data_IF_439869545790
#
_entry.id   IF_439869545790
#
_cell.length_a   1.000
_cell.length_b   1.000
_cell.length_c   1.000
_cell.angle_alpha   90.00
_cell.angle_beta   90.00
_cell.angle_gamma   90.00
#
_symmetry.space_group_name_H-M   'P 1'
#
loop_
_entity.id
_entity.type
_entity.pdbx_description
1 polymer ?
#
# COMPACT_ATOMS: atom_id res chain seq x y z
N UNK A 1 -13.20 3.32 10.54
CA UNK A 1 -11.99 3.53 10.53
C UNK A 1 -11.37 3.47 9.31
N UNK A 2 -10.13 4.23 9.34
CA UNK A 2 -9.29 4.94 7.97
C UNK A 2 -8.51 3.06 7.71
N UNK A 3 -8.86 2.93 6.31
CA UNK A 3 -7.94 1.88 5.69
C UNK A 3 -6.25 2.84 5.37
N UNK A 4 -5.27 1.99 5.74
CA UNK A 4 -3.74 2.68 5.81
C UNK A 4 -3.33 1.97 4.51
N UNK A 5 -2.62 2.96 3.46
CA UNK A 5 -1.46 2.54 2.53
C UNK A 5 -0.25 2.91 3.05
N UNK A 6 0.48 2.09 3.22
CA UNK A 6 1.86 1.73 3.45
C UNK A 6 2.55 1.93 1.99
N UNK A 7 3.62 2.54 1.73
CA UNK A 7 3.64 3.09 0.58
C UNK A 7 5.18 3.73 0.58
N UNK A 8 6.19 3.57 -0.07
CA UNK A 8 7.48 4.35 -0.60
C UNK A 8 7.42 5.60 -0.08
N UNK A 9 7.89 6.24 0.04
CA UNK A 9 8.36 7.45 -0.08
C UNK A 9 8.59 8.01 -1.68
N UNK A 10 8.82 7.36 -2.81
CA UNK A 10 9.46 7.41 -3.84
C UNK A 10 7.82 7.58 -4.81
N UNK A 11 6.82 7.42 -4.23
CA UNK A 11 5.69 7.81 -5.08
C UNK A 11 5.25 9.23 -5.91
N UNK A 12 5.85 10.12 -5.19
CA UNK A 12 5.70 11.38 -5.89
C UNK A 12 6.41 11.21 -7.17
N UNK A 13 7.11 10.25 -7.26
CA UNK A 13 7.46 10.21 -9.05
C UNK A 13 6.76 9.38 -10.26
N UNK A 14 5.54 9.68 -9.80
CA UNK A 14 4.35 9.50 -11.14
C UNK A 14 4.74 7.93 -11.70
N UNK A 15 5.42 7.51 -11.47
CA UNK A 15 5.62 6.52 -12.83
C UNK A 15 4.51 5.21 -12.60
N UNK A 16 4.25 4.99 -13.96
CA UNK A 16 3.27 3.94 -14.15
C UNK A 16 3.96 3.07 -13.45
N UNK A 17 5.10 2.70 -14.05
CA UNK A 17 5.97 1.31 -13.62
C UNK A 17 6.51 1.11 -12.32
N UNK A 18 5.69 2.20 -11.23
CA UNK A 18 6.06 2.04 -9.98
C UNK A 18 5.06 1.76 -9.13
N UNK A 19 5.08 0.42 -8.34
CA UNK A 19 3.94 -0.44 -7.87
C UNK A 19 3.00 0.48 -6.56
N UNK A 20 4.44 1.39 -6.28
CA UNK A 20 3.26 1.68 -5.16
C UNK A 20 2.34 3.06 -5.46
N UNK A 21 2.73 3.77 -6.64
CA UNK A 21 2.10 4.78 -7.41
C UNK A 21 0.85 4.21 -7.98
N UNK A 22 0.66 2.95 -8.68
CA UNK A 22 -0.56 2.16 -9.20
C UNK A 22 -1.66 2.25 -8.00
N UNK A 23 -1.04 1.85 -7.02
CA UNK A 23 -1.91 1.23 -6.37
C UNK A 23 -2.32 2.72 -5.34
N UNK A 24 -2.09 3.42 -4.61
CA UNK A 24 -2.29 4.81 -4.87
C UNK A 24 -3.08 5.22 -5.65
N UNK A 25 -3.07 5.30 -6.66
CA UNK A 25 -3.47 6.03 -7.58
C UNK A 25 -5.35 5.19 -7.78
N UNK A 26 -5.28 3.66 -7.84
CA UNK A 26 -6.44 2.92 -7.81
C UNK A 26 -7.68 3.20 -6.35
N UNK A 27 -7.04 3.83 -4.99
CA UNK A 27 -7.41 4.00 -4.21
C UNK A 27 -8.11 5.52 -4.28
N UNK A 28 -7.34 6.33 -4.87
CA UNK A 28 -7.38 7.74 -5.42
C UNK A 28 -8.90 7.61 -6.42
N UNK A 29 -8.67 6.90 -7.04
CA UNK A 29 -10.13 6.74 -8.52
C UNK A 29 -10.61 6.13 -8.12
N UNK A 30 -11.15 5.67 -7.07
CA UNK A 30 -12.16 4.63 -6.39
C UNK A 30 -12.32 5.61 -5.17
N UNK A 31 -11.97 6.53 -5.12
CA UNK A 31 -12.26 7.75 -4.10
C UNK A 31 -12.52 7.21 -2.47
N UNK A 32 -11.74 6.34 -2.16
CA UNK A 32 -11.95 5.04 -0.75
C UNK A 32 -10.75 6.55 0.29
N UNK A 33 -11.35 6.76 0.97
CA UNK A 33 -10.72 7.09 2.79
C UNK A 33 -9.26 5.89 2.73
N UNK A 34 -8.76 6.85 3.04
CA UNK A 34 -7.50 5.90 3.39
C UNK A 34 -6.06 6.86 3.71
N UNK A 35 -5.16 6.65 4.69
CA UNK A 35 -3.73 6.95 4.89
C UNK A 35 -3.01 6.84 4.43
N UNK A 36 -2.33 7.72 3.82
CA UNK A 36 -0.62 7.07 3.09
C UNK A 36 0.28 7.51 4.23
N UNK A 37 0.50 6.13 4.85
CA UNK A 37 2.01 6.20 5.35
C UNK A 37 2.89 5.82 4.87
N UNK A 38 3.51 6.86 4.32
CA UNK A 38 5.03 6.77 3.58
C UNK A 38 6.22 6.52 4.59
N UNK A 39 6.55 5.28 3.82
CA UNK A 39 8.20 4.56 4.52
C UNK A 39 8.97 5.20 3.98
N UNK A 40 10.37 4.46 4.53
CA UNK A 40 11.47 4.69 3.33
C UNK A 40 11.44 4.38 2.45
N UNK A 41 11.91 4.71 1.14
CA UNK A 41 12.00 4.26 0.36
C UNK A 41 13.68 3.21 -0.04
N UNK A 42 14.50 3.87 1.02
CA UNK A 42 15.63 2.97 1.60
C UNK A 42 16.14 3.54 2.34
N UNK A 43 16.75 2.80 3.37
CA UNK A 43 16.93 1.71 3.27
C UNK A 43 15.74 0.56 3.45
N UNK A 44 15.40 -0.76 3.06
CA UNK A 44 14.60 -1.22 3.71
C UNK A 44 14.38 -2.30 4.63
N UNK A 45 15.71 -2.20 4.79
CA UNK A 45 15.65 -2.33 6.76
C UNK A 45 15.42 -1.78 7.79
N UNK A 46 14.90 -0.31 7.93
CA UNK A 46 13.91 0.79 8.51
C UNK A 46 12.38 0.44 8.45
N UNK A 47 11.70 -1.02 7.47
CA UNK A 47 10.93 -1.35 6.94
C UNK A 47 10.57 -2.27 8.30
N UNK A 48 10.56 -2.14 9.71
CA UNK A 48 10.20 -3.33 10.39
C UNK A 48 9.19 -3.57 10.81
N UNK A 49 8.25 -2.64 10.95
CA UNK A 49 6.63 -2.91 10.81
C UNK A 49 6.34 -3.58 10.19
N UNK A 50 5.98 -3.59 8.74
CA UNK A 50 5.65 -3.68 7.32
C UNK A 50 6.25 -5.46 7.04
N UNK A 51 7.42 -6.26 7.64
CA UNK A 51 8.04 -7.22 8.03
C UNK A 51 7.62 -7.92 9.43
N UNK A 52 7.08 -7.16 10.15
CA UNK A 52 6.54 -7.79 11.65
C UNK A 52 5.09 -8.47 11.23
N UNK A 53 4.23 -7.47 10.31
CA UNK A 53 2.99 -7.77 10.20
C UNK A 53 2.87 -8.32 8.88
N UNK A 54 3.75 -8.68 7.61
CA UNK A 54 3.83 -9.15 6.57
C UNK A 54 4.73 -10.80 6.45
N UNK A 55 5.82 -10.68 7.28
CA UNK A 55 6.94 -11.50 7.40
C UNK A 55 8.22 -11.29 5.65
N UNK A 56 7.49 -10.01 5.49
CA UNK A 56 8.30 -9.45 4.48
C UNK A 56 8.30 -8.26 4.36
N UNK A 57 9.49 -7.11 3.50
CA UNK A 57 9.93 -6.08 3.71
C UNK A 57 9.58 -5.17 2.00
N UNK A 58 8.44 -5.76 1.62
CA UNK A 58 7.94 -5.18 0.07
C UNK A 58 6.79 -4.43 0.74
N UNK A 59 6.79 -3.31 -0.38
CA UNK A 59 5.89 -2.50 -0.79
C UNK A 59 5.13 -2.70 -1.68
N UNK A 60 4.02 -1.82 -2.66
CA UNK A 60 3.21 -1.71 -1.07
C UNK A 60 2.11 -2.81 -0.58
N UNK A 61 2.08 -2.29 0.90
CA UNK A 61 1.12 -2.73 1.70
C UNK A 61 -0.62 -2.09 2.34
N UNK A 62 -1.55 -2.72 2.52
CA UNK A 62 -2.92 -2.32 2.69
C UNK A 62 -3.25 -2.73 3.84
N UNK A 63 -3.12 -1.88 4.82
CA UNK A 63 -3.63 -2.25 6.30
C UNK A 63 -5.05 -1.48 6.66
N UNK A 64 -6.55 -2.85 6.53
CA UNK A 64 -7.39 -2.33 6.66
C UNK A 64 -7.96 -1.70 7.76
N UNK A 65 -9.27 -1.03 7.86
CA UNK A 65 -9.52 -0.71 8.75
C UNK A 65 -9.45 -1.89 10.52
N UNK A 66 -9.97 -3.42 9.99
CA UNK A 66 -10.01 -4.62 10.81
C UNK A 66 -8.44 -4.63 11.38
N UNK A 67 -7.22 -3.87 11.09
CA UNK A 67 -5.99 -4.44 11.04
C UNK A 67 -5.06 -5.64 10.14
N UNK A 68 -5.98 -5.80 9.44
CA UNK A 68 -5.35 -7.14 8.76
C UNK A 68 -4.15 -6.16 7.37
N UNK A 69 -2.88 -7.21 7.63
CA UNK A 69 -2.17 -6.24 6.67
C UNK A 69 -2.25 -7.15 5.61
N UNK A 70 -2.18 -6.43 4.20
CA UNK A 70 -2.70 -7.12 3.23
C UNK A 70 -1.46 -6.97 2.27
N UNK A 71 -0.64 -7.98 1.93
CA UNK A 71 0.73 -7.72 0.80
C UNK A 71 0.71 -8.70 -0.37
N UNK A 72 0.18 -8.04 -1.07
CA UNK A 72 0.17 -8.59 -2.73
C UNK A 72 0.79 -7.64 -3.93
N UNK A 73 1.03 -8.50 -5.18
CA UNK A 73 1.47 -7.66 -6.07
C UNK A 73 0.57 -6.96 -6.60
N UNK A 74 1.12 -5.76 -7.19
CA UNK A 74 0.24 -4.29 -7.25
C UNK A 74 -1.05 -4.58 -8.03
N UNK A 75 -1.14 -5.17 -8.89
CA UNK A 75 -2.01 -5.99 -9.90
C UNK A 75 -3.18 -6.84 -9.18
N UNK A 76 -3.08 -7.19 -8.13
CA UNK A 76 -4.05 -8.17 -7.34
C UNK A 76 -4.60 -7.12 -6.32
N UNK A 77 -3.71 -5.92 -6.01
CA UNK A 77 -3.87 -5.10 -4.57
C UNK A 77 -4.76 -4.05 -5.78
N UNK A 78 -4.85 -4.11 -6.63
CA UNK A 78 -5.38 -2.75 -7.71
C UNK A 78 -7.29 -3.38 -7.81
N UNK A 79 -6.93 -5.04 -8.13
CA UNK A 79 -7.93 -5.32 -8.38
C UNK A 79 -8.84 -5.93 -6.93
N UNK A 80 -8.21 -6.11 -5.95
CA UNK A 80 -9.23 -6.02 -4.57
C UNK A 80 -9.87 -4.79 -4.21
N UNK A 81 -8.98 -3.40 -4.45
CA UNK A 81 -9.36 -2.19 -4.53
C UNK A 81 -10.45 -1.76 -5.53
N UNK A 82 -10.61 -2.19 -6.46
CA UNK A 82 -11.98 -2.47 -7.35
C UNK A 82 -13.11 -2.83 -7.32
N UNK A 83 -12.64 -4.56 -6.37
CA UNK A 83 -13.51 -5.12 -6.06
C UNK A 83 -13.98 -4.59 -4.52
N UNK A 84 -13.16 -3.93 -3.82
CA UNK A 84 -14.18 -3.47 -2.72
C UNK A 84 -13.73 -3.95 -1.09
N UNK A 85 -12.67 -5.29 -1.43
CA UNK A 85 -12.21 -6.26 -0.62
C UNK A 85 -11.46 -5.86 0.35
N UNK A 86 -11.40 -4.54 1.08
CA UNK A 86 -10.60 -4.15 1.84
C UNK A 86 -11.22 -2.91 2.92
N UNK A 87 -11.99 -2.66 2.36
CA UNK A 87 -12.96 -1.41 2.88
C UNK A 87 -13.24 -2.23 4.70
#
# INVERSE_FOLDING_TARGET
MSTKLHTCGASWLKIDAHPCWTVEKALNERGVDYEAVRGPTYPRSRRKAIEEHTNQRLLPVIETADGTWIREDSKVLIERINTGEFD
#
